data_IF_718052732444
#
_entry.id   IF_718052732444
#
_cell.length_a   1.000
_cell.length_b   1.000
_cell.length_c   1.000
_cell.angle_alpha   90.00
_cell.angle_beta   90.00
_cell.angle_gamma   90.00
#
_symmetry.space_group_name_H-M   'P 1'
#
loop_
_entity.id
_entity.type
_entity.pdbx_description
1 polymer ?
#
# COMPACT_ATOMS: atom_id res chain seq x y z
N UNK A 1 0.02 9.68 -18.44
CA UNK A 1 -0.24 8.01 -18.54
C UNK A 1 -1.57 7.62 -17.47
N UNK A 2 -2.49 6.84 -17.52
CA UNK A 2 -3.42 6.60 -16.78
C UNK A 2 -2.97 5.05 -15.80
N UNK A 3 -3.04 5.26 -14.50
CA UNK A 3 -2.51 4.37 -13.28
C UNK A 3 -3.63 3.31 -12.48
N UNK A 4 -3.83 2.78 -12.22
CA UNK A 4 -4.15 2.15 -10.64
C UNK A 4 -3.92 2.66 -9.62
N UNK A 5 -4.01 3.16 -8.98
CA UNK A 5 -3.18 3.71 -7.57
C UNK A 5 -3.68 2.51 -6.63
N UNK A 6 -3.05 1.04 -6.14
CA UNK A 6 -3.41 0.58 -5.20
C UNK A 6 -2.95 0.72 -3.89
N UNK A 7 -3.49 1.00 -2.95
CA UNK A 7 -3.40 0.68 -1.18
C UNK A 7 -3.20 -0.58 -0.84
N UNK A 8 -1.82 -0.73 0.02
CA UNK A 8 -1.97 -1.63 0.34
C UNK A 8 -1.62 -1.45 1.94
N UNK A 9 -1.38 -2.44 2.83
CA UNK A 9 -1.51 -2.12 4.75
C UNK A 9 0.16 -1.15 4.92
N UNK A 10 1.03 -1.41 3.93
CA UNK A 10 2.07 -0.83 4.80
C UNK A 10 2.20 0.82 4.06
N UNK A 11 1.10 1.31 3.10
CA UNK A 11 1.13 2.17 2.44
C UNK A 11 -0.18 3.31 2.70
N UNK A 12 -0.62 3.17 3.99
CA UNK A 12 -2.00 3.70 4.36
C UNK A 12 -1.58 5.16 4.72
N UNK A 13 -0.78 6.02 4.34
CA UNK A 13 -0.57 7.48 4.52
C UNK A 13 -0.96 8.67 3.28
N UNK A 14 -2.06 9.12 3.11
CA UNK A 14 -2.83 10.06 2.46
C UNK A 14 -1.70 11.64 1.98
N UNK A 15 -0.20 11.69 2.51
CA UNK A 15 1.08 12.52 1.80
C UNK A 15 1.90 11.54 1.62
N UNK A 16 1.38 10.06 0.77
CA UNK A 16 2.52 9.08 0.57
C UNK A 16 2.81 9.81 -0.84
N UNK A 17 4.19 9.43 -1.75
CA UNK A 17 4.17 10.05 -2.57
C UNK A 17 3.50 9.73 -4.13
N UNK A 18 3.11 8.24 -3.79
CA UNK A 18 1.99 7.93 -5.09
C UNK A 18 0.89 8.69 -5.41
N UNK A 19 0.67 9.63 -3.95
CA UNK A 19 -0.66 10.06 -4.09
C UNK A 19 -0.41 11.36 -4.46
N UNK A 20 0.54 11.94 -4.69
CA UNK A 20 0.72 13.21 -5.09
C UNK A 20 1.06 13.13 -6.52
N UNK A 21 2.10 12.49 -7.49
CA UNK A 21 2.27 11.98 -8.17
C UNK A 21 1.01 11.46 -9.59
N UNK A 22 0.09 10.41 -8.83
CA UNK A 22 -0.91 9.93 -9.55
C UNK A 22 -2.06 10.29 -8.93
N UNK A 23 -2.17 12.08 -8.19
CA UNK A 23 -3.28 12.95 -7.67
C UNK A 23 -4.79 12.59 -8.69
N UNK A 24 -4.38 12.64 -9.93
CA UNK A 24 -5.74 12.49 -10.86
C UNK A 24 -5.98 10.75 -11.14
N UNK A 25 -5.34 9.66 -10.82
CA UNK A 25 -5.42 8.34 -10.96
C UNK A 25 -6.70 7.75 -9.76
N UNK A 26 -7.10 6.71 -10.37
CA UNK A 26 -8.47 5.98 -9.48
C UNK A 26 -7.12 5.72 -8.42
N UNK A 27 -7.78 5.58 -7.16
CA UNK A 27 -6.94 4.84 -5.91
C UNK A 27 -7.70 3.84 -5.41
N UNK A 28 -7.97 2.74 -4.84
CA UNK A 28 -8.35 1.79 -4.52
C UNK A 28 -7.96 0.80 -3.36
N UNK A 29 -7.97 0.75 -2.97
CA UNK A 29 -8.15 -0.72 -1.51
C UNK A 29 -8.99 -1.46 -1.61
N UNK A 30 -8.59 -2.98 -1.69
CA UNK A 30 -9.57 -4.31 -1.47
C UNK A 30 -9.15 -4.91 -0.14
N UNK A 31 -10.84 -5.38 1.00
CA UNK A 31 -10.27 -5.79 1.73
C UNK A 31 -10.21 -7.28 1.29
N UNK A 32 -9.45 -8.44 1.54
CA UNK A 32 -9.60 -9.52 1.04
C UNK A 32 -9.62 -10.55 2.46
N UNK A 33 -11.08 -10.81 2.45
CA UNK A 33 -11.61 -11.43 3.25
C UNK A 33 -10.88 -12.99 3.72
N UNK A 34 -10.31 -13.44 2.63
CA UNK A 34 -9.59 -14.71 2.95
C UNK A 34 -8.43 -14.38 3.65
N UNK A 35 -7.42 -13.57 3.35
CA UNK A 35 -6.89 -12.73 4.15
C UNK A 35 -7.03 -12.27 5.50
N UNK A 36 -7.98 -11.50 5.33
CA UNK A 36 -8.52 -10.93 7.04
C UNK A 36 -9.16 -12.26 7.77
N UNK A 37 -9.73 -13.16 7.40
CA UNK A 37 -9.88 -14.42 8.19
C UNK A 37 -8.81 -15.69 8.60
N UNK A 38 -7.89 -15.93 7.48
CA UNK A 38 -6.67 -16.47 7.22
C UNK A 38 -5.51 -15.79 8.85
N UNK A 39 -5.63 -14.78 8.56
CA UNK A 39 -4.77 -13.70 10.05
C UNK A 39 -5.24 -13.44 10.68
N UNK A 40 -6.36 -13.76 11.11
CA UNK A 40 -7.58 -13.73 12.42
C UNK A 40 -7.30 -11.94 12.99
N UNK A 41 -7.38 -10.97 12.09
CA UNK A 41 -7.14 -9.63 12.10
C UNK A 41 -8.27 -8.82 12.77
N UNK A 42 -8.08 -8.91 13.81
CA UNK A 42 -9.37 -8.33 14.29
C UNK A 42 -9.71 -7.27 14.06
N UNK A 43 -11.08 -6.87 14.78
CA UNK A 43 -11.92 -5.74 14.35
C UNK A 43 -11.75 -4.68 14.58
N UNK A 44 -10.55 -4.52 15.49
CA UNK A 44 -10.32 -2.77 15.64
C UNK A 44 -9.05 -2.28 14.76
N UNK A 45 -8.14 -3.53 14.02
CA UNK A 45 -7.20 -3.25 13.33
C UNK A 45 -7.97 -2.71 11.93
N UNK A 46 -9.29 -3.37 11.69
CA UNK A 46 -10.10 -3.81 10.65
C UNK A 46 -10.51 -1.79 10.69
N UNK A 47 -10.80 -1.99 11.67
CA UNK A 47 -11.53 -0.36 11.59
C UNK A 47 -10.54 0.84 11.83
N UNK A 48 -8.94 0.53 12.30
CA UNK A 48 -8.02 1.45 12.52
C UNK A 48 -7.83 1.99 10.54
N UNK A 49 -7.81 0.47 10.11
CA UNK A 49 -6.99 0.71 8.62
C UNK A 49 -8.02 1.30 7.49
N UNK A 50 -9.65 0.90 8.06
CA UNK A 50 -10.97 1.87 7.27
C UNK A 50 -10.63 3.31 7.94
N UNK A 51 -10.34 3.24 8.75
CA UNK A 51 -10.67 5.15 9.20
C UNK A 51 -9.15 6.19 8.82
N UNK A 52 -8.21 5.50 8.45
CA UNK A 52 -6.88 5.42 7.57
C UNK A 52 -6.88 5.81 5.81
N UNK A 53 -7.80 4.64 5.59
CA UNK A 53 -8.39 4.82 4.25
C UNK A 53 -9.52 6.25 4.07
N UNK A 54 -9.98 6.59 5.00
CA UNK A 54 -10.98 7.36 4.57
C UNK A 54 -10.12 8.85 4.71
N UNK A 55 -9.31 9.36 5.31
CA UNK A 55 -7.97 10.24 4.96
C UNK A 55 -7.50 10.79 3.44
N UNK A 56 -7.57 9.29 2.76
CA UNK A 56 -6.67 9.16 1.48
C UNK A 56 -7.84 10.13 0.95
N UNK A 57 -7.17 11.28 -0.21
CA UNK A 57 -8.09 11.75 -0.87
C UNK A 57 -8.80 10.95 -2.42
N UNK A 58 -10.22 10.71 -2.44
CA UNK A 58 -10.87 10.18 -3.66
C UNK A 58 -10.92 8.36 -3.85
N UNK A 59 -10.09 8.07 -2.21
CA UNK A 59 -10.41 6.47 -2.18
C UNK A 59 -11.40 5.54 -2.62
N UNK A 60 -11.31 4.71 -3.12
CA UNK A 60 -12.45 3.53 -3.24
C UNK A 60 -12.42 2.31 -2.74
N UNK A 61 -12.90 1.95 -1.99
CA UNK A 61 -12.90 0.57 -0.87
C UNK A 61 -13.74 -0.33 -1.14
N UNK A 62 -12.71 -1.47 -1.80
CA UNK A 62 -13.59 -3.10 -2.66
C UNK A 62 -13.36 -4.16 -1.34
N UNK A 63 -14.17 -5.02 -1.31
CA UNK A 63 -14.20 -6.59 -0.80
C UNK A 63 -14.14 -7.64 -1.92
N UNK A 64 -13.11 -8.53 -1.68
CA UNK A 64 -13.13 -9.20 -3.09
C UNK A 64 -11.99 -9.83 -2.81
N UNK A 65 -11.46 -11.25 -3.33
CA UNK A 65 -10.05 -11.60 -3.62
C UNK A 65 -8.96 -10.32 -4.25
N UNK A 66 -8.48 -10.35 -4.18
CA UNK A 66 -7.30 -8.79 -4.42
C UNK A 66 -6.94 -9.19 -5.77
N UNK A 67 -6.03 -9.90 -6.34
CA UNK A 67 -6.01 -9.81 -7.75
C UNK A 67 -7.42 -10.04 -8.88
N UNK A 68 -8.13 -10.91 -8.11
CA UNK A 68 -9.57 -10.69 -8.97
C UNK A 68 -10.29 -8.94 -8.94
N UNK A 69 -10.26 -8.60 -8.24
CA UNK A 69 -10.91 -7.29 -7.76
C UNK A 69 -9.44 -6.11 -8.44
N UNK A 70 -8.72 -6.29 -8.48
CA UNK A 70 -7.70 -5.26 -8.89
C UNK A 70 -7.79 -5.69 -10.76
N UNK A 71 -7.91 -6.71 -11.28
CA UNK A 71 -7.84 -7.22 -12.63
C UNK A 71 -9.36 -6.49 -12.93
N UNK A 72 -10.25 -6.74 -12.70
CA UNK A 72 -11.88 -5.79 -12.84
C UNK A 72 -11.68 -4.85 -13.02
N UNK A 73 -10.76 -3.96 -12.30
CA UNK A 73 -10.90 -2.31 -11.87
C UNK A 73 -9.53 -1.90 -13.36
N UNK A 74 -8.82 -2.65 -13.44
CA UNK A 74 -7.71 -2.46 -14.30
C UNK A 74 -8.73 -2.58 -15.78
N UNK A 75 -9.67 -3.28 -16.11
CA UNK A 75 -10.19 -3.33 -16.99
C UNK A 75 -11.01 -2.25 -17.41
N UNK A 76 -11.88 -2.07 -16.36
CA UNK A 76 -13.25 -0.94 -16.19
C UNK A 76 -12.49 0.68 -16.40
N UNK A 77 -11.37 0.89 -15.89
CA UNK A 77 -10.68 2.17 -15.71
C UNK A 77 -10.14 2.21 -17.20
N UNK A 78 -9.72 1.28 -17.93
CA UNK A 78 -9.07 0.97 -19.08
C UNK A 78 -7.42 1.29 -19.01
N UNK A 79 -6.98 0.87 -17.51
CA UNK A 79 -5.50 1.32 -17.50
C UNK A 79 -4.49 0.27 -17.57
N UNK A 80 -3.48 0.29 -17.59
CA UNK A 80 -2.29 -0.80 -18.19
C UNK A 80 -1.21 -0.38 -17.13
N UNK A 81 -0.96 -0.04 -16.11
CA UNK A 81 -0.18 -0.01 -15.06
C UNK A 81 -0.77 0.23 -13.59
N UNK A 82 -0.59 -0.54 -12.54
CA UNK A 82 -0.58 -0.69 -11.43
C UNK A 82 0.33 -0.12 -10.48
N UNK A 83 -0.05 1.39 -9.71
CA UNK A 83 1.26 1.74 -8.90
C UNK A 83 0.79 1.25 -6.94
N UNK A 84 1.63 0.85 -6.24
CA UNK A 84 1.73 0.74 -5.12
C UNK A 84 2.73 0.97 -4.46
N UNK A 85 2.74 0.88 -2.79
CA UNK A 85 4.10 0.74 -2.49
C UNK A 85 4.72 -0.46 -2.13
N UNK A 86 5.67 -0.20 -1.74
CA UNK A 86 6.63 -1.40 -1.31
C UNK A 86 5.96 -2.13 -0.37
N UNK A 87 6.40 -2.86 0.10
CA UNK A 87 5.78 -4.16 0.83
C UNK A 87 7.00 -5.08 1.36
N UNK A 88 7.22 -5.16 3.18
CA UNK A 88 7.87 -6.75 3.48
C UNK A 88 6.76 -7.90 3.39
N UNK A 89 5.26 -7.66 3.40
CA UNK A 89 4.59 -8.58 3.21
C UNK A 89 4.19 -9.71 2.08
N UNK A 90 4.39 -10.92 1.75
CA UNK A 90 5.24 -12.12 1.34
C UNK A 90 3.92 -11.84 0.56
N UNK A 91 2.45 -11.93 1.67
CA UNK A 91 1.17 -12.35 0.64
C UNK A 91 1.02 -11.64 -0.17
N UNK A 92 0.88 -9.81 0.39
CA UNK A 92 1.38 -8.93 -1.18
C UNK A 92 2.17 -8.94 -1.94
N UNK A 93 3.30 -9.54 -1.64
CA UNK A 93 4.30 -9.47 -2.90
C UNK A 93 3.98 -10.80 -3.71
N UNK A 94 2.99 -11.87 -3.39
CA UNK A 94 2.52 -13.12 -4.20
C UNK A 94 1.41 -12.37 -4.96
N UNK A 95 0.84 -10.87 -4.45
CA UNK A 95 -0.36 -10.46 -5.72
C UNK A 95 0.59 -9.62 -6.33
N UNK A 96 1.45 -8.84 -5.61
CA UNK A 96 2.48 -8.17 -7.05
C UNK A 96 2.60 -9.36 -8.39
N UNK A 97 3.12 -10.33 -7.41
CA UNK A 97 4.03 -11.36 -8.90
C UNK A 97 2.66 -11.80 -9.70
N UNK A 98 1.56 -11.80 -9.41
CA UNK A 98 0.48 -12.45 -10.26
C UNK A 98 -0.16 -11.60 -10.91
N UNK A 99 -0.28 -10.27 -10.54
CA UNK A 99 -0.59 -9.21 -11.18
C UNK A 99 0.20 -8.52 -12.22
N UNK A 100 1.37 -8.83 -12.42
CA UNK A 100 2.48 -8.61 -13.47
C UNK A 100 2.60 -9.17 -14.51
N UNK A 101 1.55 -10.63 -14.19
CA UNK A 101 1.20 -11.79 -15.63
C UNK A 101 0.22 -10.58 -16.22
N UNK A 102 -0.59 -9.42 -15.74
CA UNK A 102 -1.34 -9.36 -16.84
C UNK A 102 -1.13 -7.76 -16.93
N UNK A 103 -0.52 -7.01 -16.00
CA UNK A 103 -0.27 -5.54 -16.06
C UNK A 103 0.91 -5.21 -15.65
N UNK A 104 1.87 -4.08 -15.98
CA UNK A 104 2.73 -3.21 -15.34
C UNK A 104 2.86 -2.82 -13.75
N UNK A 105 3.94 -3.03 -13.26
CA UNK A 105 3.63 -2.79 -11.70
C UNK A 105 4.80 -1.93 -11.63
N UNK A 106 4.58 -0.81 -10.83
CA UNK A 106 5.45 0.42 -10.13
C UNK A 106 5.30 0.39 -8.58
N UNK A 107 6.58 0.30 -8.14
CA UNK A 107 6.05 0.12 -6.50
C UNK A 107 7.21 1.21 -6.11
N UNK A 108 6.47 1.94 -5.13
CA UNK A 108 7.11 3.45 -4.57
C UNK A 108 7.42 3.02 -3.18
N UNK A 109 8.94 3.14 -2.97
CA UNK A 109 9.57 2.80 -1.52
C UNK A 109 8.76 3.98 -0.35
N UNK A 110 8.61 3.09 1.16
CA UNK A 110 8.20 3.85 2.02
C UNK A 110 9.52 4.44 2.18
N UNK A 111 9.02 5.67 2.91
CA UNK A 111 10.61 6.75 3.05
C UNK A 111 10.68 6.06 5.08
N UNK A 112 11.35 5.20 5.17
CA UNK A 112 12.49 5.05 6.78
C UNK A 112 13.54 5.79 6.04
N UNK A 113 13.99 6.76 7.40
CA UNK A 113 15.23 6.66 7.80
C UNK A 113 16.64 6.14 7.96
N UNK A 114 17.13 5.96 7.05
CA UNK A 114 18.32 5.06 6.51
C UNK A 114 19.37 5.53 7.33
N UNK A 115 20.17 4.41 8.19
CA UNK A 115 21.53 4.53 8.41
C UNK A 115 22.61 3.57 7.71
N UNK A 116 23.49 4.09 7.80
CA UNK A 116 24.76 3.10 7.08
C UNK A 116 25.57 2.36 8.19
N UNK A 117 24.36 1.91 9.16
CA UNK A 117 25.11 0.74 10.43
C UNK A 117 23.43 -0.70 10.23
N UNK A 118 23.83 -1.45 10.20
CA UNK A 118 22.88 -2.18 10.12
C UNK A 118 22.68 -2.68 12.26
N UNK A 119 21.63 -1.60 12.39
CA UNK A 119 21.37 -2.01 14.25
C UNK A 119 21.20 -3.06 14.43
N UNK A 120 21.55 -3.96 15.29
CA UNK A 120 21.18 -4.46 16.35
C UNK A 120 20.16 -4.51 17.29
N UNK A 121 20.07 -3.27 17.47
CA UNK A 121 19.31 -2.87 18.84
C UNK A 121 18.38 -1.72 18.26
N UNK A 122 17.05 -1.94 19.00
CA UNK A 122 15.64 -0.56 18.41
C UNK A 122 16.13 0.46 18.74
N UNK A 123 17.20 0.62 20.14
CA UNK A 123 17.46 1.80 20.49
C UNK A 123 18.63 3.00 20.06
N UNK A 124 19.14 1.95 19.45
CA UNK A 124 20.30 2.23 18.40
C UNK A 124 20.30 3.60 17.19
N UNK A 125 19.40 2.33 16.87
CA UNK A 125 18.17 2.77 15.61
C UNK A 125 17.17 4.20 15.32
N UNK A 126 16.84 4.16 16.63
CA UNK A 126 15.67 5.25 16.81
C UNK A 126 16.87 6.83 17.51
N UNK A 127 17.97 6.73 18.34
CA UNK A 127 18.54 7.74 18.97
C UNK A 127 19.45 8.73 17.39
N UNK A 128 19.45 7.75 16.47
CA UNK A 128 20.19 8.64 15.12
C UNK A 128 18.80 8.72 14.31
N UNK A 129 17.59 8.44 14.56
CA UNK A 129 16.84 8.93 13.35
C UNK A 129 15.56 9.65 14.25
N UNK A 130 16.00 9.60 15.49
CA UNK A 130 14.45 10.47 16.11
C UNK A 130 13.91 11.74 15.67
N UNK A 131 15.19 12.85 15.35
CA UNK A 131 14.88 14.18 14.91
C UNK A 131 14.14 14.32 13.24
N UNK A 132 14.97 12.95 12.47
CA UNK A 132 14.20 12.99 10.59
C UNK A 132 13.31 12.58 10.65
N UNK A 133 12.97 11.56 11.87
CA UNK A 133 11.25 11.24 11.44
C UNK A 133 10.27 12.36 12.11
N UNK A 134 10.67 13.29 13.00
CA UNK A 134 9.60 14.09 13.35
C UNK A 134 9.45 15.35 12.17
N UNK A 135 10.07 15.34 11.12
CA UNK A 135 10.00 16.22 10.31
C UNK A 135 9.71 15.59 9.07
N UNK A 136 9.80 14.40 8.80
CA UNK A 136 9.45 13.64 7.78
C UNK A 136 7.41 13.78 7.47
#
# INVERSE_FOLDING_TARGET
>A
MSALVWFNEDGLNPQHQMVQDYADSPKVYVFDVEYLQRWAIAKHRIQFIYESLLEIPNIEIYKGETVAVLRQLITDYGVNEVVTSETPNHLVKSWQDELLKYTSLITYPEVYPTIDSRPRRFSHYWRKCDREWLTL
#
